data_IF_397529357835
#
_entry.id   IF_397529357835
#
_cell.length_a   1.000
_cell.length_b   1.000
_cell.length_c   1.000
_cell.angle_alpha   90.00
_cell.angle_beta   90.00
_cell.angle_gamma   90.00
#
_symmetry.space_group_name_H-M   'P 1'
#
loop_
_entity.id
_entity.type
_entity.pdbx_description
1 polymer ?
#
# COMPACT_ATOMS: atom_id res chain seq x y z
N UNK A 1 8.30 -21.47 -5.00
CA UNK A 1 8.03 -20.05 -6.12
C UNK A 1 9.25 -19.48 -6.27
N UNK A 2 10.30 -18.86 -7.22
CA UNK A 2 11.18 -18.44 -7.24
C UNK A 2 11.08 -16.95 -6.80
N UNK A 3 11.92 -15.99 -7.01
CA UNK A 3 12.14 -14.50 -6.61
C UNK A 3 12.22 -13.99 -7.90
N UNK A 4 12.48 -14.65 -9.10
CA UNK A 4 12.14 -13.83 -10.34
C UNK A 4 10.83 -13.82 -10.71
N UNK A 5 9.66 -14.44 -10.13
CA UNK A 5 8.46 -14.42 -11.04
C UNK A 5 7.84 -13.00 -10.30
N UNK A 6 8.37 -12.12 -8.86
CA UNK A 6 7.84 -12.00 -8.61
C UNK A 6 8.54 -10.37 -9.18
N UNK A 7 9.88 -10.00 -9.33
CA UNK A 7 10.41 -9.14 -10.17
C UNK A 7 9.85 -8.44 -11.46
N UNK A 8 9.23 -10.34 -12.48
CA UNK A 8 8.35 -9.42 -13.26
C UNK A 8 7.77 -8.51 -13.35
N UNK A 9 6.83 -8.72 -12.35
CA UNK A 9 5.28 -7.56 -12.10
C UNK A 9 5.97 -6.49 -11.72
N UNK A 10 7.08 -6.10 -11.89
CA UNK A 10 7.54 -4.70 -10.60
C UNK A 10 8.57 -3.92 -12.00
N UNK A 11 8.96 -4.39 -13.00
CA UNK A 11 9.51 -3.70 -13.92
C UNK A 11 8.56 -2.90 -14.86
N UNK A 12 7.21 -3.36 -15.18
CA UNK A 12 6.10 -2.54 -15.94
C UNK A 12 5.22 -2.28 -14.99
N UNK A 13 4.47 -0.93 -15.41
CA UNK A 13 3.18 -0.50 -14.68
C UNK A 13 1.94 -1.28 -14.62
N UNK A 14 1.54 -1.92 -13.65
CA UNK A 14 0.12 -2.88 -13.14
C UNK A 14 -0.89 -1.96 -13.80
N UNK A 15 -1.88 -2.60 -14.23
CA UNK A 15 -3.49 -2.36 -14.65
C UNK A 15 -4.02 -1.98 -13.27
N UNK A 16 -5.35 -1.54 -13.05
CA UNK A 16 -6.43 -1.26 -12.14
C UNK A 16 -6.51 -2.78 -11.31
N UNK A 17 -7.07 -2.99 -12.74
CA UNK A 17 -7.66 -4.65 -13.17
C UNK A 17 -6.38 -5.93 -12.15
N UNK A 18 -5.32 -5.65 -12.96
CA UNK A 18 -4.32 -6.70 -12.27
C UNK A 18 -3.86 -6.45 -11.08
N UNK A 19 -4.01 -5.19 -11.07
CA UNK A 19 -3.72 -4.79 -9.45
C UNK A 19 -4.73 -5.70 -8.06
N UNK A 20 -5.65 -5.21 -8.71
CA UNK A 20 -6.77 -5.83 -8.23
C UNK A 20 -7.02 -7.59 -8.39
N UNK A 21 -6.40 -7.84 -8.87
CA UNK A 21 -6.19 -10.04 -9.04
C UNK A 21 -4.90 -10.03 -8.24
N UNK A 22 -4.26 -9.30 -8.13
CA UNK A 22 -2.84 -9.51 -7.11
C UNK A 22 -2.86 -9.68 -5.99
N UNK A 23 -3.89 -8.30 -5.68
CA UNK A 23 -4.45 -8.33 -3.97
C UNK A 23 -5.62 -9.54 -3.89
N UNK A 24 -6.38 -9.66 -4.89
CA UNK A 24 -7.24 -11.38 -4.26
C UNK A 24 -6.51 -12.88 -4.30
N UNK A 25 -5.31 -12.66 -4.85
CA UNK A 25 -4.83 -13.59 -4.94
C UNK A 25 -3.54 -13.76 -3.52
N UNK A 26 -2.94 -12.85 -2.96
CA UNK A 26 -2.66 -12.03 -1.84
C UNK A 26 -3.15 -12.90 -0.53
N UNK A 27 -4.41 -12.32 -0.67
CA UNK A 27 -5.62 -12.72 -0.13
C UNK A 27 -5.99 -14.15 0.33
N UNK A 28 -6.00 -14.97 -0.91
CA UNK A 28 -5.96 -16.33 -1.09
C UNK A 28 -4.74 -17.50 -0.53
N UNK A 29 -3.65 -16.67 -0.86
CA UNK A 29 -2.68 -17.14 -0.46
C UNK A 29 -2.33 -16.88 1.60
N UNK A 30 -3.08 -16.52 1.76
CA UNK A 30 -3.19 -16.24 3.65
C UNK A 30 -2.52 -14.38 4.05
N UNK A 31 -2.07 -13.71 3.29
CA UNK A 31 -2.11 -12.29 3.42
C UNK A 31 -2.92 -11.33 3.28
N UNK A 32 -3.71 -11.33 4.60
CA UNK A 32 -5.58 -10.58 4.93
C UNK A 32 -5.16 -9.36 4.41
N UNK A 33 -6.41 -8.96 3.94
CA UNK A 33 -6.55 -7.48 3.30
C UNK A 33 -5.81 -6.31 4.25
N UNK A 34 -6.01 -6.45 5.73
CA UNK A 34 -5.58 -5.58 6.57
C UNK A 34 -3.85 -5.49 6.43
N UNK A 35 -3.47 -6.95 6.27
CA UNK A 35 -2.02 -6.81 6.26
C UNK A 35 -1.39 -6.09 4.96
N UNK A 36 -2.00 -5.95 3.79
CA UNK A 36 -1.93 -5.39 2.70
C UNK A 36 -1.78 -4.10 3.06
N UNK A 37 -3.15 -3.42 3.11
CA UNK A 37 -3.24 -1.81 4.15
C UNK A 37 -2.24 -1.80 4.51
N UNK A 38 -2.10 -2.11 5.95
CA UNK A 38 -0.96 -2.13 6.74
C UNK A 38 0.52 -1.89 6.26
N UNK A 39 1.19 -2.97 5.48
CA UNK A 39 2.32 -2.83 4.36
C UNK A 39 2.28 -1.29 3.43
N UNK A 40 1.35 -0.97 2.77
CA UNK A 40 0.88 0.22 1.97
C UNK A 40 1.10 1.44 2.68
N UNK A 41 0.46 1.67 3.70
CA UNK A 41 0.02 2.80 4.38
C UNK A 41 1.32 3.02 5.67
N UNK A 42 2.37 1.84 5.74
CA UNK A 42 3.54 2.17 6.20
C UNK A 42 4.79 2.54 5.22
N UNK A 43 4.66 2.11 3.80
CA UNK A 43 5.27 2.57 3.14
C UNK A 43 5.40 4.24 2.77
N UNK A 44 4.09 4.42 2.48
CA UNK A 44 3.50 5.75 2.36
C UNK A 44 4.07 7.08 3.67
N UNK A 45 4.01 6.77 4.88
CA UNK A 45 4.24 7.37 6.00
C UNK A 45 5.57 6.94 6.34
N UNK A 46 6.38 6.24 5.73
CA UNK A 46 8.18 6.50 5.71
C UNK A 46 8.44 7.52 4.93
N UNK A 47 8.15 7.30 3.16
CA UNK A 47 7.79 8.17 2.76
C UNK A 47 8.19 9.59 2.81
N UNK A 48 6.72 10.28 3.48
CA UNK A 48 6.68 11.11 3.88
C UNK A 48 7.45 11.38 5.25
N UNK A 49 8.22 10.77 5.74
CA UNK A 49 9.00 11.38 6.86
C UNK A 49 10.36 11.41 6.17
N UNK A 50 10.77 10.83 5.44
CA UNK A 50 11.94 11.10 4.53
C UNK A 50 11.99 12.31 4.03
N UNK A 51 10.96 12.64 2.96
CA UNK A 51 10.51 14.07 2.28
C UNK A 51 10.34 15.22 3.13
N UNK A 52 9.60 15.38 4.19
CA UNK A 52 9.27 16.34 5.08
C UNK A 52 9.56 16.48 6.44
N UNK A 53 9.33 17.68 6.99
CA UNK A 53 10.21 17.48 8.62
C UNK A 53 9.16 17.20 9.12
N UNK A 54 9.29 16.41 10.55
CA UNK A 54 7.81 16.33 11.72
C UNK A 54 7.42 17.35 12.06
N UNK A 55 7.38 18.11 12.10
CA UNK A 55 7.11 19.63 12.19
C UNK A 55 5.85 19.98 11.18
N UNK A 56 5.92 19.15 10.15
CA UNK A 56 4.73 20.04 9.06
C UNK A 56 3.35 18.94 9.71
N UNK A 57 2.07 19.65 9.65
CA UNK A 57 0.94 19.29 9.45
C UNK A 57 0.49 18.35 8.03
N UNK A 58 0.16 17.17 8.06
CA UNK A 58 -0.08 16.56 7.31
C UNK A 58 -1.87 16.40 7.27
N UNK A 59 -2.15 16.29 6.22
CA UNK A 59 -3.53 15.98 6.00
C UNK A 59 -3.46 14.64 5.04
N UNK A 60 -4.50 13.72 5.58
CA UNK A 60 -5.10 12.38 5.07
C UNK A 60 -6.06 12.81 4.32
N UNK A 61 -6.40 12.56 2.89
CA UNK A 61 -7.99 12.83 2.38
C UNK A 61 -8.71 11.17 1.77
N UNK A 62 -9.22 10.46 2.63
CA UNK A 62 -9.61 9.38 2.18
C UNK A 62 -11.33 9.53 1.56
N UNK A 63 -10.85 9.08 0.24
CA UNK A 63 -12.44 8.34 -0.39
C UNK A 63 -13.16 7.30 0.39
N UNK A 64 -14.07 6.84 -0.66
CA UNK A 64 -14.64 5.43 0.20
C UNK A 64 -14.38 4.11 -0.22
N UNK A 65 -12.87 4.28 -1.09
CA UNK A 65 -12.62 3.27 -1.63
C UNK A 65 -11.20 2.49 -0.95
N UNK A 66 -11.00 1.52 -1.26
CA UNK A 66 -9.69 0.79 -0.99
C UNK A 66 -8.72 1.62 -0.20
N UNK A 67 -8.01 2.57 -0.70
CA UNK A 67 -7.27 3.59 -0.92
C UNK A 67 -7.50 4.88 0.36
N UNK A 68 -9.42 4.36 -0.10
CA UNK A 68 -9.44 5.54 1.81
C UNK A 68 -9.06 4.73 3.48
N UNK A 69 -8.93 3.47 3.29
CA UNK A 69 -8.67 2.34 3.95
C UNK A 69 -6.81 2.42 4.42
N UNK A 70 -6.67 2.43 2.86
CA UNK A 70 -4.96 2.61 3.33
C UNK A 70 -4.42 4.30 4.22
N UNK A 71 -5.56 4.82 3.49
CA UNK A 71 -4.99 6.66 4.14
C UNK A 71 -5.56 6.44 5.71
N UNK A 72 -6.30 5.59 6.35
CA UNK A 72 -6.67 5.55 7.62
C UNK A 72 -5.45 4.95 8.47
N UNK A 73 -5.01 4.01 7.63
CA UNK A 73 -4.09 3.10 8.41
C UNK A 73 -2.66 4.14 8.49
N UNK A 74 -2.17 4.59 7.12
CA UNK A 74 -1.12 5.46 7.03
C UNK A 74 -1.74 6.65 8.65
N UNK A 75 -2.25 7.54 8.45
CA UNK A 75 -2.57 8.41 9.28
C UNK A 75 -2.61 7.88 11.19
N UNK A 76 -2.66 6.12 11.36
CA UNK A 76 -2.48 6.03 12.39
C UNK A 76 -1.03 5.93 13.04
N UNK A 77 0.06 5.59 11.45
CA UNK A 77 1.42 5.29 11.85
C UNK A 77 2.15 7.15 12.01
N UNK A 78 2.84 6.66 13.63
CA UNK A 78 3.04 7.44 14.14
C UNK A 78 4.12 8.53 13.27
#
# INVERSE_FOLDING_TARGET
>A
MNERGVALILDEAVTAREMRAIEMNAEYLGVSKLQLMENAGKIVAEAVKERFSPKKKVLIACGLGGNGGDGFVEGRIP
#
